data_IF_698865372376
#
_entry.id   IF_698865372376
#
_cell.length_a   1.000
_cell.length_b   1.000
_cell.length_c   1.000
_cell.angle_alpha   90.00
_cell.angle_beta   90.00
_cell.angle_gamma   90.00
#
_symmetry.space_group_name_H-M   'P 1'
#
loop_
_entity.id
_entity.type
_entity.pdbx_description
1 polymer ?
#
# COMPACT_ATOMS: atom_id res chain seq x y z
N UNK A 1 -9.24 21.50 -14.00
CA UNK A 1 -9.57 20.74 -14.59
C UNK A 1 -9.57 21.20 -16.53
N UNK A 2 -9.99 22.54 -16.80
CA UNK A 2 -9.21 22.73 -18.19
C UNK A 2 -7.50 22.36 -18.13
N UNK A 3 -7.13 22.89 -16.80
CA UNK A 3 -5.28 22.68 -17.46
C UNK A 3 -4.96 21.38 -17.45
N UNK A 4 -5.55 20.33 -16.39
CA UNK A 4 -5.82 18.84 -16.55
C UNK A 4 -6.08 18.28 -18.26
N UNK A 5 -7.30 19.37 -19.05
CA UNK A 5 -7.82 18.15 -20.01
C UNK A 5 -6.67 18.75 -21.20
N UNK A 6 -6.27 20.07 -21.07
CA UNK A 6 -5.03 20.67 -22.30
C UNK A 6 -3.98 19.91 -22.17
N UNK A 7 -3.53 19.88 -20.88
CA UNK A 7 -1.85 18.69 -20.89
C UNK A 7 -2.48 17.10 -21.37
N UNK A 8 -3.74 16.66 -21.00
CA UNK A 8 -4.19 15.88 -21.87
C UNK A 8 -4.21 15.41 -23.46
N UNK A 9 -4.55 16.44 -23.78
CA UNK A 9 -5.17 16.49 -25.23
C UNK A 9 -6.27 16.73 -25.67
N UNK A 10 -7.23 16.85 -24.81
CA UNK A 10 -8.65 16.40 -24.82
C UNK A 10 -9.61 17.76 -24.68
N UNK A 11 -10.64 17.62 -25.74
CA UNK A 11 -11.19 18.88 -25.15
C UNK A 11 -12.35 19.04 -24.09
N UNK A 12 -12.71 20.58 -23.41
CA UNK A 12 -13.29 20.42 -22.51
C UNK A 12 -14.34 19.65 -22.33
N UNK A 13 -15.09 19.94 -23.68
CA UNK A 13 -16.15 19.16 -23.47
C UNK A 13 -16.29 17.04 -22.81
N UNK A 14 -15.66 16.68 -23.35
CA UNK A 14 -15.10 15.43 -23.57
C UNK A 14 -14.24 15.09 -21.46
N UNK A 15 -13.94 16.23 -21.22
CA UNK A 15 -13.07 15.69 -19.61
C UNK A 15 -14.50 16.32 -18.90
N UNK A 16 -15.08 17.29 -19.14
CA UNK A 16 -16.46 17.87 -17.84
C UNK A 16 -17.99 16.27 -18.03
N UNK A 17 -17.91 15.86 -19.22
CA UNK A 17 -18.55 14.88 -19.64
C UNK A 17 -18.45 13.10 -18.74
N UNK A 18 -16.79 13.34 -18.35
CA UNK A 18 -16.81 11.96 -17.50
C UNK A 18 -16.80 12.72 -16.10
N UNK A 19 -15.96 13.78 -15.46
CA UNK A 19 -15.74 13.82 -14.70
C UNK A 19 -16.89 14.98 -13.59
N UNK A 20 -17.83 15.05 -13.04
CA UNK A 20 -18.15 16.04 -12.08
C UNK A 20 -17.13 17.20 -11.14
N UNK A 21 -16.47 16.73 -10.75
CA UNK A 21 -15.19 17.83 -10.13
C UNK A 21 -14.32 17.24 -10.49
N UNK A 22 -12.78 18.09 -9.73
CA UNK A 22 -11.45 17.54 -9.62
C UNK A 22 -11.41 16.54 -8.56
N UNK A 23 -12.29 16.70 -7.57
CA UNK A 23 -12.07 15.58 -6.52
C UNK A 23 -12.56 14.21 -7.29
N UNK A 24 -13.84 13.99 -7.89
CA UNK A 24 -13.70 12.90 -8.80
C UNK A 24 -13.23 12.52 -9.16
N UNK A 25 -12.32 13.22 -10.57
CA UNK A 25 -10.92 13.04 -10.86
C UNK A 25 -10.05 11.97 -9.27
N UNK A 26 -9.37 13.05 -9.05
CA UNK A 26 -8.33 12.35 -7.59
C UNK A 26 -9.09 11.56 -7.62
N UNK A 27 -10.51 10.80 -7.18
CA UNK A 27 -10.93 9.25 -6.64
C UNK A 27 -10.58 8.39 -7.83
N UNK A 28 -10.95 8.87 -9.19
CA UNK A 28 -10.78 8.19 -10.51
C UNK A 28 -8.66 7.19 -10.46
N UNK A 29 -8.10 8.63 -9.85
CA UNK A 29 -6.65 8.46 -10.26
C UNK A 29 -6.19 7.50 -8.53
N UNK A 30 -6.92 7.87 -7.64
CA UNK A 30 -6.73 6.97 -6.41
C UNK A 30 -7.18 4.63 -6.78
N UNK A 31 -8.21 5.31 -7.70
CA UNK A 31 -8.68 4.01 -8.04
C UNK A 31 -7.67 2.87 -8.99
N UNK A 32 -7.32 3.59 -9.79
CA UNK A 32 -6.38 3.35 -10.89
C UNK A 32 -5.03 2.37 -10.30
N UNK A 33 -4.05 3.91 -9.19
CA UNK A 33 -3.78 3.08 -8.29
C UNK A 33 -4.09 1.80 -7.47
N UNK A 34 -4.92 1.47 -6.98
CA UNK A 34 -5.35 0.50 -6.44
C UNK A 34 -5.44 -0.63 -7.12
N UNK A 35 -6.05 -0.71 -8.42
CA UNK A 35 -5.77 -1.66 -9.22
C UNK A 35 -4.41 -1.78 -9.36
N UNK A 36 -3.31 -0.92 -9.73
CA UNK A 36 -2.12 -1.62 -10.15
C UNK A 36 -1.73 -2.41 -8.90
N UNK A 37 -1.91 -1.97 -7.23
CA UNK A 37 -0.75 -2.36 -6.28
C UNK A 37 -1.75 -4.22 -5.95
N UNK A 38 -3.06 -4.02 -6.93
CA UNK A 38 -3.86 -5.64 -6.27
C UNK A 38 -3.46 -6.11 -7.48
N UNK A 39 -3.20 -5.79 -8.75
CA UNK A 39 -2.26 -6.80 -9.81
C UNK A 39 -1.08 -7.48 -8.98
N UNK A 40 0.23 -5.84 -8.86
CA UNK A 40 1.37 -6.38 -8.23
C UNK A 40 1.32 -7.59 -6.90
N UNK A 41 0.34 -7.39 -5.80
CA UNK A 41 0.01 -8.08 -4.89
C UNK A 41 -0.42 -9.48 -5.23
N UNK A 42 -1.49 -9.54 -6.44
CA UNK A 42 -1.55 -11.31 -6.93
C UNK A 42 -0.02 -11.70 -7.90
N UNK A 43 0.12 -11.07 -8.60
CA UNK A 43 1.81 -11.45 -9.28
C UNK A 43 2.60 -12.06 -8.34
N UNK A 44 2.95 -11.15 -6.87
CA UNK A 44 3.26 -11.53 -5.77
C UNK A 44 3.42 -12.94 -4.89
N UNK A 45 1.77 -12.89 -4.58
CA UNK A 45 1.15 -13.95 -4.37
C UNK A 45 1.29 -15.11 -5.64
N UNK A 46 1.34 -15.36 -6.41
CA UNK A 46 1.33 -16.35 -7.16
C UNK A 46 2.62 -16.74 -7.79
N UNK A 47 3.59 -15.91 -7.73
CA UNK A 47 4.72 -16.15 -7.87
C UNK A 47 6.04 -16.54 -6.38
N UNK A 48 4.75 -16.53 -5.37
CA UNK A 48 5.94 -16.82 -3.79
C UNK A 48 6.31 -18.19 -3.61
N UNK A 49 7.60 -18.86 -3.32
CA UNK A 49 8.17 -20.26 -3.64
C UNK A 49 7.51 -19.95 -1.94
N UNK A 50 7.35 -21.95 -1.92
CA UNK A 50 6.76 -21.87 -0.87
C UNK A 50 7.60 -22.46 0.49
N UNK A 51 8.63 -22.20 0.32
CA UNK A 51 9.51 -22.45 1.24
C UNK A 51 10.07 -21.01 1.94
N UNK A 52 10.29 -19.76 1.29
CA UNK A 52 10.50 -18.49 1.78
C UNK A 52 9.82 -17.77 2.96
N UNK A 53 10.28 -17.41 3.86
CA UNK A 53 9.57 -16.87 5.10
C UNK A 53 8.87 -15.73 4.97
N UNK A 54 7.76 -15.11 5.88
CA UNK A 54 6.89 -14.62 5.69
C UNK A 54 8.02 -13.04 5.81
N UNK A 55 9.09 -12.71 6.42
CA UNK A 55 9.44 -11.62 6.45
C UNK A 55 10.11 -10.74 5.04
N UNK A 56 10.51 -12.34 4.33
CA UNK A 56 11.21 -11.74 2.84
C UNK A 56 9.85 -11.76 2.18
N UNK A 57 9.24 -12.36 2.03
CA UNK A 57 7.45 -12.24 0.97
C UNK A 57 7.13 -10.47 1.61
N UNK A 58 7.16 -10.20 2.63
CA UNK A 58 6.46 -8.85 2.86
C UNK A 58 8.00 -7.69 2.76
N UNK A 59 9.05 -7.95 2.54
CA UNK A 59 9.92 -7.27 2.12
C UNK A 59 9.85 -7.01 0.62
N UNK A 60 9.39 -8.18 -0.02
CA UNK A 60 9.30 -8.13 -1.38
C UNK A 60 8.23 -7.50 -2.25
N UNK A 61 6.99 -7.52 -0.94
CA UNK A 61 5.53 -6.56 -1.44
C UNK A 61 5.99 -5.10 -1.29
N UNK A 62 7.02 -4.71 -0.54
CA UNK A 62 7.44 -3.52 -0.58
C UNK A 62 8.19 -2.86 -1.70
N UNK A 63 9.14 -3.72 -2.01
CA UNK A 63 9.86 -3.15 -2.83
C UNK A 63 9.19 -3.82 -4.44
N UNK A 64 8.10 -4.19 -4.49
CA UNK A 64 7.41 -4.59 -5.71
C UNK A 64 5.88 -3.43 -6.23
N UNK A 65 5.81 -3.23 -5.02
CA UNK A 65 4.44 -2.11 -5.11
C UNK A 65 4.33 -0.97 -4.52
N UNK A 66 5.42 -0.42 -3.77
CA UNK A 66 5.62 0.89 -3.26
C UNK A 66 7.06 1.55 -3.63
N UNK A 67 7.93 0.88 -3.56
CA UNK A 67 9.68 1.58 -3.73
C UNK A 67 9.71 2.09 -5.40
N UNK A 68 9.28 1.96 -6.22
CA UNK A 68 9.30 2.40 -7.46
C UNK A 68 8.17 3.30 -8.07
N UNK A 69 7.14 3.38 -7.23
CA UNK A 69 5.85 4.44 -7.62
C UNK A 69 5.93 5.42 -6.75
N UNK A 70 5.85 6.58 -7.82
CA UNK A 70 6.02 8.07 -7.22
C UNK A 70 4.08 8.58 -6.79
N UNK A 71 3.59 7.14 -6.65
CA UNK A 71 2.01 7.60 -5.95
C UNK A 71 1.95 8.22 -4.84
N UNK A 72 3.03 7.92 -4.24
CA UNK A 72 2.78 8.06 -2.25
C UNK A 72 2.42 9.78 -2.08
N UNK A 73 3.25 10.39 -2.73
CA UNK A 73 2.56 12.28 -2.62
C UNK A 73 1.29 12.13 -3.14
N UNK A 74 0.58 11.59 -3.90
CA UNK A 74 -0.72 11.60 -4.48
C UNK A 74 -1.57 11.05 -3.34
N UNK A 75 -1.19 9.89 -2.70
CA UNK A 75 -2.13 9.96 -1.60
C UNK A 75 -1.81 10.52 -0.09
N UNK A 76 -0.70 10.80 0.01
CA UNK A 76 -0.70 12.50 1.29
C UNK A 76 -1.06 13.28 0.81
N UNK A 77 -1.59 13.78 0.04
CA UNK A 77 -2.35 14.70 -0.47
C UNK A 77 -3.81 14.47 -0.67
N UNK A 78 -4.40 12.89 -0.91
CA UNK A 78 -5.91 12.65 -0.61
C UNK A 78 -6.16 12.21 0.45
N UNK A 79 -5.24 11.84 1.27
CA UNK A 79 -5.01 11.83 3.06
C UNK A 79 -4.87 12.43 3.38
N UNK A 80 -4.63 14.23 3.40
CA UNK A 80 -4.61 15.68 3.70
C UNK A 80 -6.21 16.09 3.41
N UNK A 81 -6.50 16.38 1.93
CA UNK A 81 -7.78 16.42 1.54
C UNK A 81 -8.68 16.08 2.31
N UNK A 82 -8.97 14.75 2.41
CA UNK A 82 -9.55 13.64 3.33
C UNK A 82 -10.15 13.98 4.58
N UNK A 83 -8.99 14.53 5.41
CA UNK A 83 -8.87 15.25 6.65
C UNK A 83 -9.71 16.23 7.01
N UNK A 84 -10.38 17.23 5.88
CA UNK A 84 -10.72 18.36 5.36
C UNK A 84 -12.16 18.19 4.95
N UNK A 85 -12.33 17.37 4.09
CA UNK A 85 -13.90 16.75 3.38
C UNK A 85 -14.75 15.44 4.03
N UNK A 86 -15.41 16.26 4.36
CA UNK A 86 -16.15 14.47 4.87
C UNK A 86 -16.86 13.74 3.60
N UNK A 87 -16.90 14.13 2.29
CA UNK A 87 -17.39 13.41 1.43
C UNK A 87 -16.32 12.39 0.36
N UNK A 88 -15.21 13.90 0.47
CA UNK A 88 -14.00 13.20 -0.78
C UNK A 88 -13.36 11.79 0.67
N UNK A 89 -13.64 11.93 2.23
CA UNK A 89 -13.01 11.39 2.74
C UNK A 89 -13.71 9.71 2.88
N UNK A 90 -14.90 9.69 2.42
CA UNK A 90 -15.65 8.34 2.32
C UNK A 90 -15.24 7.71 1.45
N UNK A 91 -14.76 7.96 -0.07
CA UNK A 91 -14.46 7.35 -0.95
C UNK A 91 -12.79 6.94 -0.69
N UNK A 92 -11.58 7.65 0.09
CA UNK A 92 -10.85 7.54 0.57
C UNK A 92 -10.63 6.62 1.55
N UNK A 93 -11.36 6.76 2.16
CA UNK A 93 -11.34 5.34 3.37
C UNK A 93 -11.81 4.06 2.78
N UNK A 94 -12.88 4.13 1.92
CA UNK A 94 -13.12 2.80 1.22
C UNK A 94 -12.16 2.23 0.40
N UNK A 95 -11.44 2.96 -0.24
CA UNK A 95 -9.99 2.62 -0.94
C UNK A 95 -8.85 1.74 -0.26
N UNK A 96 -8.68 2.79 1.27
CA UNK A 96 -8.00 2.47 2.03
C UNK A 96 -8.47 0.98 2.75
N UNK A 97 -9.59 0.91 3.46
CA UNK A 97 -10.12 -0.08 3.66
C UNK A 97 -9.69 -1.78 2.28
N UNK A 98 -9.93 -0.91 1.70
CA UNK A 98 -10.18 -2.68 0.69
C UNK A 98 -8.17 -2.65 0.59
N UNK A 99 -7.58 -1.80 0.74
CA UNK A 99 -5.83 -2.37 0.43
C UNK A 99 -5.71 -2.89 1.80
N UNK A 100 -6.22 -2.39 2.95
CA UNK A 100 -6.05 -2.93 4.43
C UNK A 100 -6.30 -4.53 4.12
N UNK A 101 -7.41 -5.09 3.96
CA UNK A 101 -8.00 -6.51 3.76
C UNK A 101 -7.67 -7.37 2.59
N UNK A 102 -7.03 -6.65 1.41
CA UNK A 102 -6.21 -7.21 0.42
C UNK A 102 -4.84 -7.76 1.15
N UNK A 103 -4.10 -6.45 1.57
CA UNK A 103 -2.92 -7.29 2.46
C UNK A 103 -3.01 -8.04 3.88
N UNK A 104 -4.32 -8.07 4.44
CA UNK A 104 -4.41 -8.99 5.67
C UNK A 104 -4.33 -10.60 4.78
N UNK A 105 -5.56 -10.15 3.74
CA UNK A 105 -5.62 -11.89 2.61
C UNK A 105 -4.05 -12.48 2.74
N UNK A 106 -3.28 -11.18 1.84
CA UNK A 106 -2.32 -11.97 1.36
C UNK A 106 -1.24 -12.26 2.68
N UNK A 107 -1.22 -12.28 4.04
CA UNK A 107 -0.60 -12.19 5.23
C UNK A 107 -0.99 -13.48 5.46
N UNK A 108 -2.61 -13.35 5.76
CA UNK A 108 -3.04 -14.46 6.48
C UNK A 108 -2.81 -15.95 5.47
N UNK A 109 -2.90 -15.85 4.29
CA UNK A 109 -2.43 -16.78 3.30
C UNK A 109 -0.75 -17.12 3.47
N UNK A 110 -0.20 -15.89 3.45
CA UNK A 110 1.33 -16.88 3.99
C UNK A 110 1.66 -17.51 5.66
N UNK A 111 0.85 -16.95 6.59
CA UNK A 111 0.75 -17.33 7.46
C UNK A 111 0.53 -18.64 7.69
N UNK A 112 -0.55 -18.97 7.29
CA UNK A 112 -1.30 -20.54 7.01
C UNK A 112 -0.22 -21.40 6.50
N UNK A 113 0.33 -20.93 5.03
CA UNK A 113 1.37 -21.78 4.43
C UNK A 113 2.76 -22.31 5.35
N UNK A 114 2.79 -20.96 6.36
CA UNK A 114 4.85 -21.15 6.81
C UNK A 114 3.84 -21.68 8.28
N UNK A 115 2.83 -21.68 8.84
CA UNK A 115 2.11 -22.52 10.05
C UNK A 115 2.45 -21.41 10.82
N UNK A 116 2.96 -19.84 10.73
CA UNK A 116 2.72 -18.96 11.71
C UNK A 116 1.52 -18.57 12.38
N UNK A 117 1.46 -18.63 13.56
CA UNK A 117 0.01 -18.12 14.28
C UNK A 117 0.67 -16.55 14.72
N UNK A 118 -0.32 -15.39 14.47
CA UNK A 118 0.02 -14.27 14.96
C UNK A 118 -0.95 -13.93 15.94
N UNK A 119 -0.74 -12.81 17.20
CA UNK A 119 -2.01 -12.67 18.05
C UNK A 119 -2.82 -11.13 17.24
N UNK A 120 -4.17 -11.85 17.61
CA UNK A 120 -5.11 -10.76 16.95
C UNK A 120 -5.35 -10.58 15.29
N UNK A 121 -6.74 -9.71 15.36
CA UNK A 121 -6.91 -9.92 13.61
C UNK A 121 -5.75 -9.30 12.67
N UNK A 122 -5.25 -10.28 11.10
CA UNK A 122 -4.70 -10.11 10.28
C UNK A 122 -4.97 -8.66 9.88
N UNK A 123 -6.03 -8.21 10.03
CA UNK A 123 -6.44 -6.92 9.53
C UNK A 123 -5.67 -5.39 10.24
N UNK A 124 -5.01 -5.90 11.63
CA UNK A 124 -4.37 -5.03 12.42
C UNK A 124 -3.26 -5.24 11.85
N UNK A 125 -2.81 -6.18 11.86
CA UNK A 125 -1.30 -6.53 11.25
C UNK A 125 -1.01 -5.60 9.81
N UNK A 126 -2.24 -6.14 8.88
CA UNK A 126 -2.04 -5.33 7.94
C UNK A 126 -2.46 -3.75 8.12
N UNK A 127 -2.50 -3.19 8.63
CA UNK A 127 -3.19 -1.62 8.80
C UNK A 127 -1.68 -1.03 9.37
N UNK A 128 -0.76 -1.96 10.39
CA UNK A 128 0.54 -1.91 10.97
C UNK A 128 1.29 -1.51 9.90
N UNK A 129 1.32 -2.73 8.99
CA UNK A 129 1.88 -2.45 7.81
C UNK A 129 2.33 -1.86 7.05
N UNK A 130 1.03 -1.13 6.65
CA UNK A 130 0.78 -0.02 5.89
C UNK A 130 1.34 0.75 6.50
N UNK A 131 1.19 1.06 7.41
CA UNK A 131 1.56 2.55 8.54
C UNK A 131 3.56 2.90 8.42
N UNK A 132 3.61 1.46 8.71
CA UNK A 132 5.22 1.44 8.77
C UNK A 132 5.37 1.86 7.67
N UNK A 133 5.23 1.29 6.45
CA UNK A 133 5.59 1.40 5.36
C UNK A 133 5.25 3.04 4.78
N UNK A 134 3.88 3.60 4.85
CA UNK A 134 3.64 5.22 4.68
C UNK A 134 4.47 5.87 5.02
N UNK A 135 5.21 5.34 6.47
CA UNK A 135 6.03 5.88 7.25
C UNK A 135 7.56 6.38 6.88
N UNK A 136 7.87 4.99 6.34
CA UNK A 136 8.90 4.93 6.02
C UNK A 136 9.18 5.95 4.67
N UNK A 137 8.16 5.52 3.57
CA UNK A 137 8.43 6.38 2.14
C UNK A 137 8.36 7.86 2.65
N UNK A 138 7.33 8.36 3.48
CA UNK A 138 7.59 9.71 4.33
C UNK A 138 9.52 10.21 4.31
N UNK A 139 10.19 9.64 5.48
CA UNK A 139 10.68 9.69 5.84
C UNK A 139 12.28 10.06 4.65
N UNK A 140 11.96 8.72 3.37
CA UNK A 140 12.94 8.54 2.60
C UNK A 140 12.58 9.23 1.46
N UNK A 141 11.66 10.49 1.63
CA UNK A 141 11.49 11.16 0.06
C UNK A 141 11.68 12.81 1.00
N UNK A 142 11.53 12.58 2.39
CA UNK A 142 12.05 13.81 2.70
C UNK A 142 13.46 13.94 3.16
N UNK A 143 14.20 13.04 3.49
CA UNK A 143 15.60 12.88 4.18
C UNK A 143 16.41 12.36 2.97
N UNK A 144 16.63 11.89 1.32
CA UNK A 144 16.97 11.55 0.70
C UNK A 144 18.70 11.07 1.07
N UNK A 145 19.13 12.12 1.69
CA UNK A 145 20.58 11.58 2.07
C UNK A 145 20.68 10.93 2.74
N UNK A 146 19.51 10.89 3.79
CA UNK A 146 20.38 9.96 5.40
C UNK A 146 19.51 8.99 4.98
N UNK A 147 18.37 8.60 4.45
CA UNK A 147 17.56 7.53 4.16
C UNK A 147 17.74 7.05 2.68
N UNK A 148 18.67 6.26 2.05
CA UNK A 148 18.64 5.66 0.65
C UNK A 148 17.42 4.80 0.70
N UNK A 149 16.88 4.36 -0.44
CA UNK A 149 15.70 3.34 -1.02
C UNK A 149 16.50 1.57 0.33
N UNK A 150 18.17 1.68 -0.08
CA UNK A 150 18.11 0.36 -0.26
C UNK A 150 18.77 0.33 2.13
N UNK A 151 18.51 1.92 2.27
CA UNK A 151 18.94 1.60 4.02
C UNK A 151 16.92 1.48 4.14
N UNK A 152 15.89 2.39 3.63
CA UNK A 152 14.37 1.78 4.02
C UNK A 152 14.17 1.04 3.50
N UNK A 153 14.85 -0.40 2.83
CA UNK A 153 14.21 -1.04 2.45
C UNK A 153 15.20 -2.35 3.66
N UNK A 154 16.23 -2.02 4.08
CA UNK A 154 16.91 -2.79 5.14
C UNK A 154 16.35 -2.30 6.87
N UNK A 155 15.44 -1.03 6.66
CA UNK A 155 15.40 -1.00 8.29
C UNK A 155 13.57 -1.63 8.55
N UNK A 156 12.79 -1.40 7.12
CA UNK A 156 11.26 -2.39 6.99
C UNK A 156 11.76 -3.61 7.28
N UNK A 157 12.74 -4.25 6.25
CA UNK A 157 13.36 -5.34 6.79
C UNK A 157 13.30 -6.47 8.49
N UNK A 158 13.98 -5.18 9.38
CA UNK A 158 14.53 -5.38 10.20
C UNK A 158 13.38 -5.06 11.17
N UNK A 159 12.36 -4.58 11.16
CA UNK A 159 11.28 -4.05 11.74
C UNK A 159 10.47 -5.20 11.53
N UNK A 160 10.17 -5.69 10.31
CA UNK A 160 9.11 -6.45 9.93
C UNK A 160 9.89 -8.31 10.63
N UNK A 161 11.14 -8.51 10.91
CA UNK A 161 11.84 -9.87 11.29
C UNK A 161 10.99 -9.63 12.66
N UNK A 162 11.24 -8.18 13.33
CA UNK A 162 10.77 -8.57 15.32
C UNK A 162 9.09 -8.93 14.89
N UNK A 163 8.64 -8.00 14.29
CA UNK A 163 7.05 -8.20 14.36
C UNK A 163 6.59 -9.64 13.80
N UNK A 164 6.91 -10.27 12.94
CA UNK A 164 6.74 -12.08 12.54
C UNK A 164 7.64 -12.92 13.40
N UNK A 165 8.77 -12.86 13.20
CA UNK A 165 9.74 -14.25 13.86
C UNK A 165 9.57 -14.04 15.68
N UNK A 166 9.01 -13.57 16.32
CA UNK A 166 8.65 -13.72 18.24
C UNK A 166 7.11 -14.12 18.14
N UNK A 167 6.72 -14.93 17.27
CA UNK A 167 5.59 -15.61 17.53
C UNK A 167 5.92 -17.49 17.78
N UNK A 168 5.74 -17.96 19.02
CA UNK A 168 6.13 -19.21 19.76
C UNK A 168 6.20 -20.35 18.47
N UNK A 169 6.73 -20.95 17.82
CA UNK A 169 6.69 -22.13 17.09
C UNK A 169 5.78 -23.14 18.18
N UNK A 170 4.74 -23.40 18.04
CA UNK A 170 4.16 -24.48 18.86
C UNK A 170 4.89 -25.74 18.61
N UNK A 171 6.00 -26.26 18.84
CA UNK A 171 6.27 -27.97 18.84
C UNK A 171 5.39 -28.76 19.22
N UNK A 172 5.08 -29.54 18.22
CA UNK A 172 4.21 -30.70 18.23
C UNK A 172 4.04 -31.58 19.41
N UNK A 173 3.10 -31.46 20.56
CA UNK A 173 3.13 -32.59 21.24
C UNK A 173 2.12 -33.76 20.62
#
# INVERSE_FOLDING_TARGET
MEDIAAQAGYTRGAFYSNFSSKSDLFVELLRLDHQNMQENLQKLRDAAPSSENLQVQLTLLYAQCYRDDNNYIIWAEARLHAMRDAKFRQHVNALCLKKRDMIAYFIEHLCKRLNIQLPGPFADHALALIALIDGILSFNMMMPNDLSNASAEAILSNVLTKMFCNAPVLTET
#
